data_IF_856760886717
#
_entry.id   IF_856760886717
#
_cell.length_a   1.000
_cell.length_b   1.000
_cell.length_c   1.000
_cell.angle_alpha   90.00
_cell.angle_beta   90.00
_cell.angle_gamma   90.00
#
_symmetry.space_group_name_H-M   'P 1'
#
loop_
_entity.id
_entity.type
_entity.pdbx_description
1 polymer ?
#
# COMPACT_ATOMS: atom_id res chain seq x y z
N UNK A 1 31.54 27.42 -13.77
CA UNK A 1 30.74 28.45 -12.45
C UNK A 1 29.13 28.09 -13.12
N UNK A 2 28.22 27.20 -12.53
CA UNK A 2 28.41 26.39 -11.83
C UNK A 2 27.05 25.41 -12.06
N UNK A 3 27.37 24.39 -12.33
CA UNK A 3 26.62 23.10 -12.69
C UNK A 3 25.90 22.62 -11.57
N UNK A 4 24.74 23.51 -11.28
CA UNK A 4 23.99 23.21 -9.87
C UNK A 4 23.20 21.58 -10.50
N UNK A 5 24.19 20.69 -10.23
CA UNK A 5 23.03 20.13 -10.32
C UNK A 5 21.77 19.61 -9.10
N UNK A 6 20.86 19.76 -9.57
CA UNK A 6 20.19 19.54 -8.16
C UNK A 6 19.87 18.21 -7.72
N UNK A 7 20.35 17.63 -6.84
CA UNK A 7 20.47 16.91 -5.44
C UNK A 7 18.93 16.36 -5.54
N UNK A 8 18.50 15.53 -6.63
CA UNK A 8 17.44 14.38 -6.67
C UNK A 8 17.47 13.52 -5.18
N UNK A 9 16.86 14.26 -3.98
CA UNK A 9 17.64 13.55 -2.41
C UNK A 9 16.34 12.53 -2.25
N UNK A 10 16.76 11.33 -2.16
CA UNK A 10 15.91 10.38 -2.05
C UNK A 10 14.98 10.59 -0.96
N UNK A 11 14.83 11.73 -0.48
CA UNK A 11 13.45 12.05 0.80
C UNK A 11 12.48 12.87 0.38
N UNK A 12 12.61 12.75 -0.50
CA UNK A 12 11.14 13.61 -1.43
C UNK A 12 10.79 12.79 -1.97
N UNK A 13 10.21 11.55 -2.33
CA UNK A 13 9.44 10.94 -3.23
C UNK A 13 8.56 10.39 -1.89
N UNK A 14 6.97 10.55 -2.60
CA UNK A 14 6.29 10.14 -2.15
C UNK A 14 5.90 8.56 -1.28
N UNK A 15 5.91 8.18 -0.21
CA UNK A 15 5.72 7.03 -0.10
C UNK A 15 3.79 6.72 -0.53
N UNK A 16 3.75 5.67 -1.38
CA UNK A 16 2.90 5.26 -2.63
C UNK A 16 2.16 3.98 -1.74
N UNK A 17 1.20 3.50 -1.75
CA UNK A 17 0.44 2.46 -0.98
C UNK A 17 -0.75 2.46 -2.24
N UNK A 18 -0.78 0.80 -2.65
CA UNK A 18 -1.38 0.64 -4.01
C UNK A 18 -1.70 -1.09 -3.42
N UNK A 19 -3.48 -0.86 -3.75
CA UNK A 19 -4.16 -1.95 -3.42
C UNK A 19 -3.79 -2.70 -4.51
N UNK A 20 -3.08 -3.94 -4.55
CA UNK A 20 -3.20 -5.02 -5.32
C UNK A 20 -4.09 -5.95 -5.32
N UNK A 21 -4.75 -6.37 -6.77
CA UNK A 21 -6.20 -6.86 -7.08
C UNK A 21 -6.77 -7.98 -6.17
N UNK A 22 -6.90 -8.66 -5.27
CA UNK A 22 -7.43 -9.70 -4.52
C UNK A 22 -6.26 -10.06 -3.82
N UNK A 23 -5.55 -8.94 -3.46
CA UNK A 23 -4.23 -9.32 -2.99
C UNK A 23 -3.99 -8.39 -1.75
N UNK A 24 -2.31 -8.20 -1.38
CA UNK A 24 -2.03 -7.02 -0.42
C UNK A 24 -2.12 -5.80 -0.18
N UNK A 25 -1.67 -4.78 0.11
CA UNK A 25 -1.33 -3.41 0.25
C UNK A 25 -0.07 -3.10 0.33
N UNK A 26 0.76 -2.81 -1.52
CA UNK A 26 1.92 -2.67 -1.18
C UNK A 26 2.45 -1.13 -0.96
N UNK A 27 2.84 -0.88 -0.08
CA UNK A 27 3.54 -0.05 0.50
C UNK A 27 4.99 0.41 -0.23
N UNK A 28 5.04 1.69 -0.85
CA UNK A 28 6.40 1.82 -1.59
C UNK A 28 7.35 3.26 -0.71
N UNK A 29 8.37 3.62 -0.05
CA UNK A 29 8.76 4.55 0.18
C UNK A 29 9.63 4.01 1.29
N UNK A 30 10.11 5.14 2.46
CA UNK A 30 10.79 5.07 3.77
C UNK A 30 9.36 5.10 4.71
N UNK A 31 9.39 3.67 4.73
CA UNK A 31 8.01 3.72 6.26
C UNK A 31 8.65 3.24 7.21
N UNK A 32 8.08 3.10 8.57
CA UNK A 32 7.99 2.59 9.54
C UNK A 32 6.97 1.89 10.03
N UNK A 33 6.99 0.77 10.98
CA UNK A 33 6.03 0.14 11.30
C UNK A 33 6.27 -0.43 12.66
N UNK A 34 4.77 -0.38 13.35
CA UNK A 34 4.94 -0.39 14.83
C UNK A 34 3.69 -1.71 14.71
N UNK A 35 4.45 -2.46 15.79
CA UNK A 35 3.99 -3.85 15.93
C UNK A 35 2.50 -3.98 16.80
N UNK A 36 2.09 -3.02 17.29
CA UNK A 36 0.78 -2.26 18.03
C UNK A 36 0.60 -0.59 18.53
N UNK A 37 -0.58 -0.15 18.60
CA UNK A 37 -0.65 1.22 18.78
C UNK A 37 0.86 1.42 20.42
N UNK A 38 1.57 2.71 20.45
CA UNK A 38 2.13 3.14 20.89
C UNK A 38 3.66 2.34 21.17
N UNK A 39 3.42 1.01 20.55
CA UNK A 39 5.11 0.81 20.19
C UNK A 39 5.90 1.40 20.03
N UNK A 40 7.30 0.80 19.57
CA UNK A 40 7.98 1.61 19.03
C UNK A 40 8.19 1.33 17.79
N UNK A 41 8.25 1.94 16.71
CA UNK A 41 7.99 1.73 15.23
C UNK A 41 9.83 0.74 14.71
N UNK A 42 9.30 0.05 13.54
CA UNK A 42 10.46 -0.27 13.47
C UNK A 42 11.00 -0.47 11.75
N UNK A 43 11.72 -0.31 11.32
CA UNK A 43 12.22 -0.09 9.79
C UNK A 43 12.28 -1.59 9.28
N UNK A 44 11.16 -1.50 8.01
CA UNK A 44 11.24 -2.86 7.29
C UNK A 44 12.57 -3.13 6.48
N UNK A 45 12.99 -4.22 6.66
CA UNK A 45 13.96 -4.86 5.71
C UNK A 45 14.46 -4.19 4.56
N UNK A 46 13.12 -3.95 3.77
CA UNK A 46 13.24 -3.17 2.12
C UNK A 46 11.79 -2.29 2.49
N UNK A 47 12.32 -0.67 1.26
CA UNK A 47 11.27 -0.14 0.79
C UNK A 47 10.27 -0.39 0.47
N UNK A 48 9.94 -1.76 0.42
CA UNK A 48 9.12 -2.24 -0.34
C UNK A 48 8.53 -3.47 0.54
N UNK A 49 6.82 -3.09 1.00
CA UNK A 49 6.44 -4.13 2.37
C UNK A 49 5.01 -4.46 1.35
N UNK A 50 5.10 -5.78 1.58
CA UNK A 50 3.54 -6.16 1.55
C UNK A 50 2.40 -6.21 2.57
N UNK A 51 1.53 -5.17 2.88
CA UNK A 51 0.60 -5.44 4.32
C UNK A 51 -0.30 -6.40 4.03
N UNK A 52 -0.94 -7.68 4.70
CA UNK A 52 -1.90 -8.41 4.90
C UNK A 52 -3.30 -7.07 4.64
N UNK A 53 -4.67 -7.85 3.64
CA UNK A 53 -5.54 -6.79 3.81
C UNK A 53 -6.73 -8.06 3.47
N UNK A 54 -6.35 -9.14 3.50
CA UNK A 54 -7.54 -10.85 3.77
C UNK A 54 -7.59 -11.21 5.36
N UNK A 55 -7.14 -10.62 6.57
CA UNK A 55 -7.09 -11.41 7.50
C UNK A 55 -6.43 -12.52 7.80
N UNK A 56 -6.23 -13.58 6.59
CA UNK A 56 -6.18 -14.63 6.75
C UNK A 56 -3.99 -14.70 6.91
N UNK A 57 -3.43 -13.71 6.91
CA UNK A 57 -2.13 -14.22 7.43
C UNK A 57 -1.20 -14.59 8.71
N UNK A 58 -0.63 -15.81 8.74
CA UNK A 58 -0.08 -16.30 10.05
C UNK A 58 1.38 -15.55 10.06
N UNK A 59 1.44 -13.89 9.55
CA UNK A 59 2.54 -13.07 9.76
C UNK A 59 2.16 -12.05 9.95
N UNK A 60 0.94 -11.50 10.29
CA UNK A 60 0.30 -10.07 10.29
C UNK A 60 1.04 -9.20 11.46
N UNK A 61 1.19 -8.02 10.81
CA UNK A 61 0.13 -7.39 9.64
C UNK A 61 0.77 -7.90 8.29
N UNK A 62 2.05 -8.52 7.88
CA UNK A 62 2.45 -8.52 6.94
C UNK A 62 1.61 -10.18 5.84
N UNK A 63 1.58 -9.89 4.71
CA UNK A 63 1.55 -10.93 3.72
C UNK A 63 2.28 -11.96 3.04
N UNK A 64 2.08 -12.91 3.32
CA UNK A 64 2.53 -14.25 3.32
C UNK A 64 1.90 -15.01 1.97
N UNK A 65 1.13 -14.68 1.41
CA UNK A 65 0.73 -15.10 0.76
C UNK A 65 -1.02 -16.14 0.49
N UNK A 66 -1.27 -16.17 1.97
CA UNK A 66 -2.64 -16.45 2.58
C UNK A 66 -4.27 -16.48 1.52
N UNK A 67 -3.43 -14.46 0.97
CA UNK A 67 -5.18 -14.45 0.39
C UNK A 67 -5.22 -15.16 -1.01
N UNK A 68 -4.43 -16.01 -1.81
CA UNK A 68 -4.39 -16.52 -2.71
C UNK A 68 -5.45 -18.28 -2.35
N UNK A 69 -5.25 -18.99 -1.15
CA UNK A 69 -6.07 -20.33 0.06
C UNK A 69 -7.14 -19.94 0.19
N UNK A 70 -7.16 -18.48 0.59
CA UNK A 70 -8.38 -17.77 1.08
C UNK A 70 -9.33 -17.17 0.19
N UNK A 71 -8.77 -17.43 -1.30
CA UNK A 71 -9.70 -17.15 -2.51
C UNK A 71 -10.19 -15.98 -2.02
N UNK A 72 -9.71 -14.41 -1.70
CA UNK A 72 -10.00 -13.50 -1.55
C UNK A 72 -9.83 -12.20 -2.64
N UNK A 73 -11.66 -11.60 -2.51
CA UNK A 73 -11.59 -11.06 -3.83
C UNK A 73 -11.75 -9.44 -3.12
N UNK A 74 -11.56 -8.75 -3.78
CA UNK A 74 -11.69 -6.96 -3.51
C UNK A 74 -12.79 -6.80 -5.22
N UNK A 75 -13.42 -5.71 -4.55
CA UNK A 75 -13.55 -4.51 -5.87
C UNK A 75 -12.62 -3.80 -5.84
N UNK A 76 -12.27 -3.60 -7.73
CA UNK A 76 -11.36 -2.50 -7.88
C UNK A 76 -11.53 -0.77 -6.81
N UNK A 77 -10.57 -0.54 -6.61
CA UNK A 77 -10.38 0.93 -6.11
C UNK A 77 -11.57 2.11 -6.82
N UNK A 78 -12.03 2.48 -5.80
CA UNK A 78 -13.44 3.35 -6.50
C UNK A 78 -12.63 4.71 -6.02
N UNK A 79 -11.24 4.89 -5.95
CA UNK A 79 -10.97 6.01 -5.54
C UNK A 79 -10.27 6.91 -6.83
N UNK A 80 -10.46 8.18 -7.42
CA UNK A 80 -10.03 9.10 -7.67
C UNK A 80 -10.75 10.11 -6.55
N UNK A 81 -9.61 11.15 -5.73
CA UNK A 81 -10.07 12.17 -5.04
C UNK A 81 -10.45 13.38 -6.28
N UNK A 82 -11.95 13.32 -6.29
CA UNK A 82 -12.90 14.10 -7.06
C UNK A 82 -12.89 14.15 -8.57
N UNK A 83 -13.12 12.52 -8.51
CA UNK A 83 -13.79 12.62 -9.97
C UNK A 83 -15.47 12.08 -9.62
N UNK A 84 -16.27 12.91 -10.20
CA UNK A 84 -17.58 12.92 -10.30
C UNK A 84 -18.10 11.25 -10.49
N UNK A 85 -19.13 11.03 -9.56
CA UNK A 85 -19.33 9.68 -9.61
C UNK A 85 -20.23 9.29 -10.77
N UNK A 86 -19.80 8.63 -11.63
CA UNK A 86 -20.67 7.85 -12.83
C UNK A 86 -21.24 6.77 -12.57
N UNK A 87 -21.81 6.40 -11.41
CA UNK A 87 -22.64 5.45 -11.33
C UNK A 87 -24.00 6.07 -10.64
N UNK A 88 -24.36 6.55 -11.60
CA UNK A 88 -26.13 6.59 -11.18
C UNK A 88 -26.58 6.35 -12.55
N UNK A 89 -26.64 5.21 -12.87
CA UNK A 89 -27.24 4.90 -14.50
C UNK A 89 -27.33 3.72 -14.42
N UNK A 90 -28.94 2.97 -13.67
CA UNK A 90 -30.24 2.04 -14.11
C UNK A 90 -29.86 0.87 -15.51
N UNK A 91 -29.76 -0.13 -15.07
CA UNK A 91 -30.68 -0.91 -16.73
C UNK A 91 -30.77 -2.15 -16.40
N UNK A 92 -31.96 -2.70 -15.94
CA UNK A 92 -33.40 -4.17 -15.97
C UNK A 92 -33.10 -4.93 -15.21
#
# INVERSE_FOLDING_TARGET
MSNERREDSPADDPVVITPCPNGPLLVRGDVMIAPEPGAEPQKPPRRVVALCRCNMSSIAPFCDGSHKLANFRTRPPRYNIGSPREDAGEED
#
